data_IF_093268604201
#
_entry.id   IF_093268604201
#
_cell.length_a   1.000
_cell.length_b   1.000
_cell.length_c   1.000
_cell.angle_alpha   90.00
_cell.angle_beta   90.00
_cell.angle_gamma   90.00
#
_symmetry.space_group_name_H-M   'P 1'
#
loop_
_entity.id
_entity.type
_entity.pdbx_description
1 polymer ?
#
# COMPACT_ATOMS: atom_id res chain seq x y z
N UNK A 1 -12.12 13.74 -15.14
CA UNK A 1 -11.77 12.47 -15.82
C UNK A 1 -11.52 13.12 -16.91
N UNK A 2 -10.04 13.47 -17.56
CA UNK A 2 -9.46 14.25 -18.57
C UNK A 2 -8.82 13.52 -19.35
N UNK A 3 -9.22 12.97 -20.24
CA UNK A 3 -8.19 11.98 -21.54
C UNK A 3 -7.43 12.95 -22.69
N UNK A 4 -6.52 13.26 -22.83
CA UNK A 4 -5.18 13.78 -24.28
C UNK A 4 -4.84 12.48 -24.44
N UNK A 5 -5.43 12.04 -25.67
CA UNK A 5 -4.86 11.16 -26.70
C UNK A 5 -3.48 9.77 -26.02
N UNK A 6 -4.75 9.37 -25.80
CA UNK A 6 -4.04 7.72 -25.21
C UNK A 6 -3.51 7.63 -23.90
N UNK A 7 -3.55 8.63 -23.10
CA UNK A 7 -2.70 8.41 -21.72
C UNK A 7 -3.57 8.93 -20.61
N UNK A 8 -4.27 8.01 -19.42
CA UNK A 8 -5.25 8.72 -18.46
C UNK A 8 -4.18 9.63 -17.74
N UNK A 9 -5.00 11.08 -17.64
CA UNK A 9 -4.26 11.96 -16.75
C UNK A 9 -4.76 11.44 -15.71
N UNK A 10 -3.48 11.09 -14.56
CA UNK A 10 -4.01 10.17 -13.06
C UNK A 10 -3.22 9.36 -12.70
N UNK A 11 -3.36 9.06 -11.39
CA UNK A 11 -2.35 7.83 -11.05
C UNK A 11 -2.29 6.40 -11.94
N UNK A 12 -0.96 6.23 -12.02
CA UNK A 12 -0.39 5.17 -12.93
C UNK A 12 -0.24 3.91 -11.81
N UNK A 13 -1.30 3.00 -11.97
CA UNK A 13 -1.33 1.72 -11.07
C UNK A 13 -0.76 0.85 -12.06
N UNK A 14 0.50 0.10 -11.50
CA UNK A 14 0.86 -0.93 -12.08
C UNK A 14 1.12 -2.02 -11.44
N UNK A 15 0.65 -3.55 -12.04
CA UNK A 15 0.38 -4.49 -11.18
C UNK A 15 1.89 -5.80 -11.81
N UNK A 16 2.49 -6.29 -11.42
CA UNK A 16 3.31 -7.35 -11.29
C UNK A 16 3.07 -8.55 -10.91
N UNK A 17 3.22 -9.41 -11.75
CA UNK A 17 2.85 -10.58 -11.62
C UNK A 17 3.88 -11.75 -11.87
N UNK A 18 3.99 -12.74 -11.42
CA UNK A 18 5.24 -13.85 -11.69
C UNK A 18 6.68 -13.52 -10.72
N UNK A 19 6.62 -12.98 -9.68
CA UNK A 19 7.75 -12.43 -9.01
C UNK A 19 8.08 -13.62 -8.34
N UNK A 20 9.18 -13.86 -8.08
CA UNK A 20 9.36 -14.87 -7.00
C UNK A 20 9.24 -14.54 -5.72
N UNK A 21 8.97 -15.74 -4.61
CA UNK A 21 8.06 -15.26 -3.58
C UNK A 21 9.50 -15.55 -2.47
N UNK A 22 10.51 -14.92 -3.17
CA UNK A 22 12.04 -14.29 -2.23
C UNK A 22 11.67 -12.92 -1.89
N UNK A 23 11.88 -12.92 -0.58
CA UNK A 23 11.73 -11.70 0.33
C UNK A 23 12.74 -10.52 -0.12
N UNK A 24 13.93 -11.28 -0.30
CA UNK A 24 15.18 -10.49 -1.13
C UNK A 24 14.64 -9.57 -2.57
N UNK A 25 13.82 -10.14 -3.47
CA UNK A 25 13.36 -9.63 -5.14
C UNK A 25 12.54 -8.43 -4.39
N UNK A 26 11.88 -8.26 -3.61
CA UNK A 26 10.77 -7.25 -3.41
C UNK A 26 11.65 -6.13 -2.19
N UNK A 27 12.11 -7.27 -1.58
CA UNK A 27 12.78 -5.54 -0.70
C UNK A 27 13.88 -4.72 -1.64
N UNK A 28 14.86 -5.68 -3.37
CA UNK A 28 15.51 -4.64 -3.75
C UNK A 28 14.22 -3.59 -4.79
N UNK A 29 13.48 -4.63 -5.15
CA UNK A 29 12.47 -3.92 -6.02
C UNK A 29 12.23 -2.37 -5.26
N UNK A 30 11.78 -2.40 -3.78
CA UNK A 30 11.59 -1.51 -2.78
C UNK A 30 12.50 -0.15 -2.90
N UNK A 31 13.68 -1.22 -2.57
CA UNK A 31 15.07 0.29 -2.51
C UNK A 31 14.62 0.90 -3.68
N UNK A 32 14.86 0.13 -4.62
CA UNK A 32 14.88 0.40 -5.98
C UNK A 32 14.11 2.14 -5.92
N UNK A 33 12.48 1.64 -6.04
CA UNK A 33 11.46 2.50 -5.82
C UNK A 33 11.75 3.54 -5.30
N UNK A 34 12.24 3.52 -4.00
CA UNK A 34 12.67 4.52 -3.00
C UNK A 34 13.70 5.62 -3.40
N UNK A 35 14.86 5.19 -4.42
CA UNK A 35 15.61 6.02 -4.65
C UNK A 35 14.82 6.76 -5.75
N UNK A 36 13.85 6.80 -6.61
CA UNK A 36 13.21 7.33 -7.64
C UNK A 36 11.94 7.70 -7.78
N UNK A 37 11.14 8.28 -6.49
CA UNK A 37 10.31 8.60 -5.55
C UNK A 37 10.41 9.19 -4.75
N UNK A 38 9.93 10.68 -4.29
CA UNK A 38 10.44 11.58 -3.18
C UNK A 38 9.64 10.91 -2.26
N UNK A 39 8.28 10.10 -2.16
CA UNK A 39 7.99 9.29 -1.38
C UNK A 39 6.98 7.99 -1.57
N UNK A 40 7.35 6.52 -1.04
CA UNK A 40 7.07 6.09 -0.96
C UNK A 40 6.60 5.32 0.05
N UNK A 41 5.22 3.92 0.85
CA UNK A 41 4.84 3.37 1.63
C UNK A 41 5.04 1.83 1.20
N UNK A 42 5.35 1.00 1.82
CA UNK A 42 5.03 -0.42 1.84
C UNK A 42 4.44 -1.30 2.53
N UNK A 43 3.26 -1.73 1.64
CA UNK A 43 2.22 -2.47 2.72
C UNK A 43 2.46 -3.81 2.33
N UNK A 44 2.71 -5.18 2.96
CA UNK A 44 3.03 -6.64 3.31
C UNK A 44 1.13 -7.08 3.44
N UNK A 45 0.92 -7.60 2.62
CA UNK A 45 -0.60 -7.81 2.44
C UNK A 45 -0.23 -9.74 3.61
N UNK A 46 -0.27 -9.48 4.61
CA UNK A 46 0.14 -10.58 5.76
C UNK A 46 -1.10 -10.64 6.07
N UNK A 47 -1.95 -12.16 6.80
CA UNK A 47 -3.13 -11.87 7.17
C UNK A 47 -3.10 -11.14 8.60
N UNK A 48 -2.03 -11.10 9.28
CA UNK A 48 -1.73 -10.14 10.14
C UNK A 48 -1.58 -8.68 10.26
N UNK A 49 -0.94 -8.10 9.02
CA UNK A 49 -0.81 -6.83 8.83
C UNK A 49 -2.77 -6.53 8.34
N UNK A 50 -3.69 -7.54 7.56
CA UNK A 50 -4.91 -6.98 7.17
C UNK A 50 -5.47 -6.88 8.73
N UNK A 51 -5.26 -7.58 9.81
CA UNK A 51 -6.10 -8.19 10.52
C UNK A 51 -6.33 -7.08 11.55
N UNK A 52 -4.72 -6.54 12.05
CA UNK A 52 -4.20 -5.63 12.96
C UNK A 52 -4.48 -4.19 12.53
N UNK A 53 -4.43 -4.18 10.51
CA UNK A 53 -3.74 -2.95 10.22
C UNK A 53 -5.60 -1.85 10.13
N UNK A 54 -4.96 -0.58 10.72
CA UNK A 54 -5.87 0.32 10.66
C UNK A 54 -6.07 1.00 9.27
N UNK A 55 -6.90 0.55 8.06
CA UNK A 55 -7.20 0.80 7.24
C UNK A 55 -7.87 2.09 6.79
N UNK A 56 -8.76 2.49 7.72
CA UNK A 56 -9.81 3.66 7.69
C UNK A 56 -9.75 4.33 8.98
N UNK A 57 -9.58 6.04 8.50
CA UNK A 57 -9.86 6.47 9.85
C UNK A 57 -10.89 6.28 11.35
N UNK A 58 -10.38 6.45 12.28
CA UNK A 58 -11.04 6.31 13.51
C UNK A 58 -10.48 7.65 14.83
N UNK A 59 -11.28 7.31 15.31
CA UNK A 59 -11.76 8.72 16.45
C UNK A 59 -11.29 8.02 17.48
N UNK A 60 -9.94 8.51 18.22
CA UNK A 60 -9.46 8.11 19.37
C UNK A 60 -10.13 9.06 20.52
N UNK A 61 -11.35 8.48 20.84
CA UNK A 61 -11.70 8.79 22.52
C UNK A 61 -10.85 9.51 24.05
N UNK A 62 -9.98 9.12 23.53
CA UNK A 62 -9.30 9.49 24.94
C UNK A 62 -8.54 10.54 24.92
N UNK A 63 -7.62 11.11 23.26
CA UNK A 63 -7.24 12.34 23.09
C UNK A 63 -8.47 13.06 22.33
N UNK A 64 -9.74 13.04 22.42
CA UNK A 64 -10.46 13.30 21.25
C UNK A 64 -9.97 13.70 19.69
N UNK A 65 -9.47 13.02 19.26
CA UNK A 65 -8.85 12.92 17.88
C UNK A 65 -8.90 12.54 17.04
N UNK A 66 -9.12 12.30 15.73
CA UNK A 66 -9.20 11.77 14.80
C UNK A 66 -7.65 11.00 13.84
N UNK A 67 -7.76 9.94 14.17
CA UNK A 67 -6.47 9.14 14.13
C UNK A 67 -6.23 8.70 12.55
N UNK A 68 -5.51 9.11 11.81
CA UNK A 68 -4.99 8.38 10.10
C UNK A 68 -5.31 7.16 9.79
N UNK A 69 -6.20 6.23 9.10
CA UNK A 69 -5.39 5.32 8.70
C UNK A 69 -4.70 4.99 7.62
N UNK A 70 -3.95 3.88 7.30
CA UNK A 70 -2.85 3.70 6.48
C UNK A 70 -2.72 3.92 5.23
N UNK A 71 -4.62 3.87 4.52
CA UNK A 71 -4.51 3.97 3.51
C UNK A 71 -4.60 5.50 3.54
N UNK A 72 -4.95 6.80 4.24
CA UNK A 72 -4.74 8.36 4.01
C UNK A 72 -2.72 8.76 3.90
N UNK A 73 -2.54 8.30 3.26
CA UNK A 73 -0.87 8.67 2.55
C UNK A 73 -1.11 10.21 2.46
N UNK A 74 -0.11 10.91 2.28
CA UNK A 74 0.43 12.35 1.93
C UNK A 74 0.07 12.36 0.02
N UNK A 75 -0.36 13.33 -0.01
CA UNK A 75 -0.06 13.86 -1.74
C UNK A 75 0.87 12.80 -2.52
N UNK A 76 0.85 12.39 -3.53
CA UNK A 76 2.12 11.99 -4.16
C UNK A 76 2.90 11.01 -3.49
N UNK A 77 2.22 10.07 -2.52
CA UNK A 77 3.39 9.22 -2.38
C UNK A 77 2.58 7.64 -3.09
N UNK A 78 3.71 7.12 -3.00
CA UNK A 78 3.95 5.58 -4.42
C UNK A 78 2.89 4.51 -2.92
N UNK A 79 1.81 3.97 -3.03
CA UNK A 79 1.68 3.01 -2.32
C UNK A 79 2.36 1.21 -2.98
N UNK A 80 3.43 0.59 -2.64
CA UNK A 80 3.57 -0.62 -2.74
C UNK A 80 2.88 -1.40 -2.20
N UNK A 81 1.70 -1.96 -2.91
CA UNK A 81 1.47 -3.39 -2.45
C UNK A 81 1.52 -4.79 -2.50
N UNK A 82 2.33 -5.68 -1.62
CA UNK A 82 2.92 -7.26 -1.68
C UNK A 82 1.93 -7.63 -1.39
N UNK A 83 1.48 -8.45 -2.20
CA UNK A 83 0.93 -9.94 -2.48
C UNK A 83 1.76 -11.03 -2.38
N UNK A 84 2.97 -11.12 -2.60
CA UNK A 84 3.34 -12.48 -2.68
C UNK A 84 3.65 -12.57 -1.15
N UNK A 85 3.47 -12.08 -0.15
CA UNK A 85 3.53 -12.74 1.23
C UNK A 85 1.95 -13.02 1.96
N UNK A 86 1.22 -12.59 0.44
CA UNK A 86 -0.29 -13.42 1.14
C UNK A 86 -0.67 -14.64 1.32
N UNK A 87 -1.17 -14.81 1.89
CA UNK A 87 -1.48 -16.40 2.54
C UNK A 87 -2.76 -16.54 2.56
N UNK A 88 -3.30 -17.81 2.66
CA UNK A 88 -4.71 -18.20 2.28
C UNK A 88 -4.79 -18.39 4.13
N UNK A 89 -6.27 -18.12 4.01
CA UNK A 89 -6.59 -17.64 5.68
C UNK A 89 -8.14 -16.93 5.55
N UNK A 90 -8.45 -16.36 6.69
CA UNK A 90 -9.64 -15.28 7.13
C UNK A 90 -9.16 -14.22 7.42
N UNK A 91 -9.80 -13.22 6.94
CA UNK A 91 -9.67 -11.84 8.27
C UNK A 91 -10.72 -11.92 9.34
N UNK A 92 -9.96 -11.00 10.08
CA UNK A 92 -11.36 -11.09 11.15
C UNK A 92 -12.17 -10.11 10.94
N UNK A 93 -13.66 -10.07 11.33
CA UNK A 93 -14.60 -9.56 11.16
C UNK A 93 -14.56 -8.03 12.14
N UNK A 94 -14.51 -7.19 11.63
CA UNK A 94 -14.39 -5.18 12.36
C UNK A 94 -15.53 -5.07 12.93
#
# INVERSE_FOLDING_TARGET
YARRDVLPLGKFTLNLSGCPRNKDFIQHLYRILQQIVPASHYLPMTIENMNSGRFVPCKDYNTNRLVSGLLQLPAHTVLVVDETVLEQGQLDTA
#
